data_IF_262323218784
#
_entry.id   IF_262323218784
#
_cell.length_a   1.000
_cell.length_b   1.000
_cell.length_c   1.000
_cell.angle_alpha   90.00
_cell.angle_beta   90.00
_cell.angle_gamma   90.00
#
_symmetry.space_group_name_H-M   'P 1'
#
loop_
_entity.id
_entity.type
_entity.pdbx_description
1 polymer ?
#
# COMPACT_ATOMS: atom_id res chain seq x y z
N UNK A 1 -7.45 3.18 6.98
CA UNK A 1 -8.49 4.53 7.54
C UNK A 1 -9.54 3.79 7.70
N UNK A 2 -9.82 2.91 6.50
CA UNK A 2 -11.35 2.57 6.55
C UNK A 2 -11.99 1.50 7.33
N UNK A 3 -11.35 0.96 8.06
CA UNK A 3 -11.50 -0.30 9.12
C UNK A 3 -11.74 0.65 10.39
N UNK A 4 -10.86 1.96 10.66
CA UNK A 4 -11.52 2.49 11.81
C UNK A 4 -12.62 3.14 11.57
N UNK A 5 -12.91 4.15 10.66
CA UNK A 5 -14.61 4.44 10.22
C UNK A 5 -15.70 3.30 10.69
N UNK A 6 -15.51 1.97 9.87
CA UNK A 6 -16.57 1.55 9.92
C UNK A 6 -16.57 0.96 11.21
N UNK A 7 -15.07 1.20 12.46
CA UNK A 7 -15.39 0.38 13.59
C UNK A 7 -16.11 1.76 14.50
N UNK A 8 -16.14 2.48 13.99
CA UNK A 8 -16.52 4.06 14.76
C UNK A 8 -18.43 4.08 14.56
N UNK A 9 -18.10 3.46 13.22
CA UNK A 9 -19.80 3.40 12.78
C UNK A 9 -20.57 2.52 12.83
N UNK A 10 -20.11 1.24 13.47
CA UNK A 10 -20.60 -0.03 14.28
C UNK A 10 -20.83 0.24 15.54
N UNK A 11 -20.14 1.40 16.54
CA UNK A 11 -20.37 1.92 17.72
C UNK A 11 -21.41 3.18 17.93
N UNK A 12 -21.53 3.96 16.91
CA UNK A 12 -22.12 5.05 16.72
C UNK A 12 -24.33 4.48 16.92
N UNK A 13 -24.04 3.67 15.99
CA UNK A 13 -25.07 2.81 15.32
C UNK A 13 -26.16 2.10 16.99
N UNK A 14 -24.82 1.98 17.79
CA UNK A 14 -25.05 0.99 18.83
C UNK A 14 -25.06 -0.57 18.14
N UNK A 15 -24.67 -0.76 16.90
CA UNK A 15 -24.68 -2.16 16.73
C UNK A 15 -23.56 -2.96 17.31
N UNK A 16 -22.63 -2.05 18.07
CA UNK A 16 -21.22 -3.09 18.72
C UNK A 16 -21.08 -1.95 19.70
N UNK A 17 -20.89 -2.86 21.11
CA UNK A 17 -19.95 -1.88 22.10
C UNK A 17 -18.28 -1.85 22.14
N UNK A 18 -17.67 -3.20 21.44
CA UNK A 18 -16.38 -3.20 21.08
C UNK A 18 -16.12 -3.22 19.76
N UNK A 19 -15.24 -2.83 19.35
CA UNK A 19 -14.46 -3.47 17.65
C UNK A 19 -13.63 -3.06 17.71
N UNK A 20 -12.36 -3.98 17.08
CA UNK A 20 -10.94 -4.25 16.93
C UNK A 20 -10.94 -3.65 15.48
N UNK A 21 -9.89 -2.86 15.05
CA UNK A 21 -9.66 -2.50 13.56
C UNK A 21 -8.79 -2.04 13.62
N UNK A 22 -7.65 -2.24 12.42
CA UNK A 22 -6.51 -2.03 11.95
C UNK A 22 -6.40 -2.23 10.64
N UNK A 23 -5.27 -2.42 10.03
CA UNK A 23 -4.63 -2.75 8.59
C UNK A 23 -3.69 -3.75 8.91
N UNK A 24 -3.36 -4.90 8.08
CA UNK A 24 -2.23 -5.54 7.88
C UNK A 24 -1.81 -5.94 6.34
N UNK A 25 -0.69 -5.66 5.79
CA UNK A 25 -0.30 -5.71 4.57
C UNK A 25 1.32 -6.37 4.40
N UNK A 26 1.63 -7.19 3.57
CA UNK A 26 3.26 -7.89 3.63
C UNK A 26 3.01 -8.02 1.62
N UNK A 27 3.77 -6.85 1.44
CA UNK A 27 4.36 -6.70 -0.04
C UNK A 27 5.19 -7.71 -0.65
N UNK A 28 5.97 -8.24 0.15
CA UNK A 28 6.99 -9.26 0.09
C UNK A 28 6.66 -10.34 -0.02
N UNK A 29 5.39 -10.89 0.57
CA UNK A 29 4.66 -12.33 -0.07
C UNK A 29 3.44 -11.95 -0.91
N UNK A 30 3.49 -11.12 -1.68
CA UNK A 30 2.54 -10.81 -3.04
C UNK A 30 2.68 -12.09 -3.89
N UNK A 31 1.40 -12.59 -4.34
CA UNK A 31 1.10 -13.73 -5.23
C UNK A 31 1.49 -13.41 -6.49
N UNK A 32 2.17 -14.77 -6.94
CA UNK A 32 2.14 -14.39 -8.72
C UNK A 32 1.10 -15.28 -9.40
N UNK A 33 -0.08 -14.94 -9.80
CA UNK A 33 -1.17 -15.58 -10.87
C UNK A 33 -0.60 -15.97 -11.62
N UNK A 34 -1.33 -17.21 -12.25
CA UNK A 34 -1.24 -17.93 -13.55
C UNK A 34 -2.91 -17.78 -14.33
N UNK A 35 -3.66 -17.19 -15.26
CA UNK A 35 -4.53 -16.98 -14.93
C UNK A 35 -4.87 -18.22 -16.39
N UNK A 36 -4.53 -18.56 -17.00
CA UNK A 36 -4.99 -19.55 -18.23
C UNK A 36 -4.51 -20.98 -17.40
N UNK A 37 -4.35 -21.31 -16.03
CA UNK A 37 -4.03 -22.28 -15.78
C UNK A 37 -5.10 -23.39 -15.17
N UNK A 38 -5.79 -22.81 -14.76
CA UNK A 38 -6.88 -23.29 -14.23
C UNK A 38 -7.49 -24.56 -15.51
N UNK A 39 -7.74 -24.17 -16.82
CA UNK A 39 -8.37 -24.36 -17.99
C UNK A 39 -7.69 -24.87 -19.21
N UNK A 40 -6.48 -24.53 -18.66
CA UNK A 40 -5.26 -24.83 -20.10
C UNK A 40 -4.94 -23.84 -20.49
N UNK A 41 -3.30 -23.19 -20.94
CA UNK A 41 -2.94 -22.28 -21.96
C UNK A 41 -2.92 -23.00 -23.49
N UNK A 42 -3.44 -24.19 -23.57
CA UNK A 42 -3.40 -25.21 -24.92
C UNK A 42 -2.47 -24.75 -25.74
N UNK A 43 -1.60 -23.58 -26.06
CA UNK A 43 -0.71 -23.82 -27.23
C UNK A 43 -0.11 -22.52 -27.28
N UNK A 44 1.22 -21.76 -27.34
CA UNK A 44 1.60 -20.55 -27.19
C UNK A 44 2.26 -20.04 -25.68
N UNK A 45 2.70 -18.58 -25.72
CA UNK A 45 3.19 -18.55 -24.41
C UNK A 45 1.86 -18.32 -23.22
N UNK A 46 2.31 -18.05 -22.07
CA UNK A 46 0.97 -17.54 -21.16
C UNK A 46 1.73 -16.66 -20.21
N UNK A 47 1.01 -15.67 -19.77
CA UNK A 47 1.65 -14.78 -18.72
C UNK A 47 1.33 -15.50 -17.37
N UNK A 48 2.38 -14.57 -16.42
CA UNK A 48 2.80 -15.00 -14.98
C UNK A 48 2.20 -13.27 -14.31
N UNK A 49 1.22 -13.37 -13.48
CA UNK A 49 0.98 -11.68 -13.50
C UNK A 49 1.19 -11.70 -11.68
N UNK A 50 1.80 -10.48 -12.04
CA UNK A 50 3.00 -10.02 -10.06
C UNK A 50 1.58 -9.08 -9.81
N UNK A 51 0.68 -9.81 -8.40
CA UNK A 51 -0.33 -9.42 -7.95
C UNK A 51 0.07 -7.90 -7.07
N UNK A 52 1.16 -8.02 -6.47
CA UNK A 52 1.88 -6.43 -5.89
C UNK A 52 1.86 -5.44 -6.99
N UNK A 53 2.10 -5.45 -8.15
CA UNK A 53 2.29 -4.49 -9.34
C UNK A 53 0.66 -4.70 -9.77
N UNK A 54 -0.33 -5.66 -9.43
CA UNK A 54 -1.65 -5.64 -10.18
C UNK A 54 -2.38 -4.71 -8.94
N UNK A 55 -1.96 -4.58 -7.62
CA UNK A 55 -2.59 -3.66 -6.54
C UNK A 55 -1.57 -2.26 -6.93
N UNK A 56 -0.29 -1.85 -7.55
CA UNK A 56 -0.03 -0.78 -7.83
C UNK A 56 0.01 -0.09 -8.86
N UNK A 57 -1.22 -0.86 -9.64
CA UNK A 57 -1.68 -0.34 -10.90
C UNK A 57 -2.69 0.25 -10.73
N UNK A 58 -3.85 1.38 -11.56
CA UNK A 58 -4.76 1.66 -11.45
C UNK A 58 -5.56 0.53 -12.55
N UNK A 59 -6.82 0.51 -11.97
CA UNK A 59 -7.38 -0.44 -12.53
C UNK A 59 -8.52 0.06 -13.80
N UNK A 60 -8.43 1.40 -13.98
CA UNK A 60 -9.15 2.38 -15.39
C UNK A 60 -7.89 2.62 -16.77
N UNK A 61 -6.96 2.08 -16.23
CA UNK A 61 -6.06 1.94 -17.66
C UNK A 61 -4.76 2.79 -17.74
N UNK A 62 -4.57 4.16 -16.02
CA UNK A 62 -3.48 5.01 -16.01
C UNK A 62 -2.31 4.36 -16.06
N UNK A 63 -2.02 3.32 -15.64
CA UNK A 63 -1.13 2.38 -15.22
C UNK A 63 -0.53 2.44 -13.87
N UNK A 64 0.81 2.35 -13.55
CA UNK A 64 1.30 2.44 -12.11
C UNK A 64 1.23 3.87 -11.54
N UNK A 65 0.70 3.59 -10.43
CA UNK A 65 0.47 5.19 -9.36
C UNK A 65 1.66 5.95 -9.69
N UNK A 66 2.84 5.66 -9.76
CA UNK A 66 4.39 6.48 -10.30
C UNK A 66 3.62 7.16 -11.32
N UNK A 67 2.95 7.03 -12.19
CA UNK A 67 2.41 7.96 -13.58
C UNK A 67 1.42 8.68 -12.77
N UNK A 68 0.46 8.09 -12.04
CA UNK A 68 -0.55 9.22 -11.18
C UNK A 68 0.05 10.20 -10.54
N UNK A 69 1.25 9.92 -9.94
CA UNK A 69 2.46 10.86 -9.37
C UNK A 69 2.73 12.30 -10.12
N UNK A 70 3.45 11.40 -11.42
CA UNK A 70 3.67 12.67 -12.09
C UNK A 70 3.25 13.52 -13.08
N UNK A 71 1.25 13.04 -13.29
CA UNK A 71 0.49 13.93 -13.41
C UNK A 71 0.07 14.66 -12.16
N UNK A 72 0.09 14.31 -11.54
CA UNK A 72 -0.14 15.42 -9.95
C UNK A 72 0.94 16.53 -10.10
N UNK A 73 2.44 16.02 -9.95
CA UNK A 73 3.88 16.76 -10.11
C UNK A 73 3.53 17.82 -11.61
N UNK A 74 3.20 17.45 -13.19
CA UNK A 74 2.44 18.89 -13.65
C UNK A 74 1.50 19.48 -13.74
N UNK A 75 0.42 18.77 -13.17
CA UNK A 75 -1.00 19.66 -12.52
C UNK A 75 -0.98 20.66 -12.18
N UNK A 76 0.38 20.49 -10.65
CA UNK A 76 0.81 21.52 -9.55
C UNK A 76 2.01 22.11 -9.73
N UNK A 77 3.04 22.01 -10.90
CA UNK A 77 3.72 22.43 -11.28
C UNK A 77 4.99 22.16 -10.08
N UNK A 78 5.11 20.65 -9.41
CA UNK A 78 5.58 20.18 -8.61
C UNK A 78 7.35 19.96 -9.58
N UNK A 79 8.15 21.11 -9.12
CA UNK A 79 9.26 20.37 -9.94
C UNK A 79 10.27 19.38 -9.17
N UNK A 80 11.22 18.34 -9.85
CA UNK A 80 11.79 17.21 -8.88
C UNK A 80 12.90 18.14 -8.25
N UNK A 81 13.54 19.08 -8.18
CA UNK A 81 14.23 19.78 -7.17
C UNK A 81 13.24 19.72 -5.96
N UNK A 82 12.19 19.96 -5.77
CA UNK A 82 11.28 20.51 -5.02
C UNK A 82 11.49 18.87 -4.10
N UNK A 83 11.00 18.17 -4.73
CA UNK A 83 10.51 16.56 -4.74
C UNK A 83 11.85 15.90 -3.76
N UNK A 84 13.31 16.29 -4.43
CA UNK A 84 14.54 15.93 -3.87
C UNK A 84 14.39 16.60 -2.70
N UNK A 85 14.22 17.83 -2.63
CA UNK A 85 14.45 18.30 -1.08
C UNK A 85 13.66 18.27 -0.51
N UNK A 86 12.58 17.91 -0.26
CA UNK A 86 11.57 16.91 0.21
C UNK A 86 11.31 15.65 0.50
N UNK A 87 12.34 14.99 0.21
CA UNK A 87 12.64 14.00 0.47
C UNK A 87 14.43 13.86 1.33
N UNK A 88 14.89 14.66 1.10
CA UNK A 88 16.31 15.05 1.98
C UNK A 88 15.94 15.68 3.33
N UNK A 89 14.72 16.21 3.21
CA UNK A 89 14.52 16.76 4.77
C UNK A 89 14.06 15.85 6.16
N UNK A 90 13.95 14.77 5.03
CA UNK A 90 13.30 13.88 6.15
C UNK A 90 14.91 13.04 6.67
N UNK A 91 14.93 13.13 8.11
CA UNK A 91 16.17 12.40 8.90
C UNK A 91 15.66 10.87 8.69
N UNK A 92 16.25 10.11 8.01
CA UNK A 92 16.24 8.15 8.44
C UNK A 92 15.98 8.06 9.91
N UNK A 93 14.97 7.58 9.88
CA UNK A 93 14.76 6.96 11.46
C UNK A 93 15.73 5.32 11.81
N UNK A 94 16.78 5.70 12.19
CA UNK A 94 17.75 4.28 12.20
C UNK A 94 17.04 3.24 13.16
N UNK A 95 16.90 1.77 12.53
CA UNK A 95 16.52 0.73 13.36
C UNK A 95 17.40 0.20 13.95
N UNK A 96 17.18 0.03 15.32
CA UNK A 96 16.43 0.33 16.21
C UNK A 96 15.59 1.71 16.25
N UNK A 97 14.75 2.29 16.78
CA UNK A 97 14.58 3.85 16.93
C UNK A 97 15.40 3.89 18.07
N UNK A 98 16.18 5.03 18.14
CA UNK A 98 17.09 5.19 19.96
C UNK A 98 16.29 6.33 20.46
N UNK A 99 15.44 6.67 19.66
CA UNK A 99 14.69 7.83 20.76
C UNK A 99 13.51 7.48 21.32
N UNK A 100 13.19 6.28 21.52
CA UNK A 100 12.42 5.51 22.20
C UNK A 100 11.07 5.60 21.82
N UNK A 101 10.72 6.78 20.93
CA UNK A 101 9.17 6.96 20.52
C UNK A 101 8.29 6.09 20.27
N UNK A 102 8.71 4.36 19.43
CA UNK A 102 7.89 3.98 19.32
C UNK A 102 7.63 2.45 20.25
N UNK A 103 8.10 2.58 21.54
CA UNK A 103 8.48 1.30 22.30
C UNK A 103 7.40 0.91 22.57
N UNK A 104 6.24 1.63 23.28
CA UNK A 104 5.05 1.51 23.88
C UNK A 104 4.45 1.24 22.69
N UNK A 105 4.69 1.36 20.86
CA UNK A 105 3.49 1.11 19.80
C UNK A 105 4.11 -0.47 18.79
N UNK A 106 4.95 -0.17 19.02
CA UNK A 106 5.64 -1.74 18.51
C UNK A 106 5.63 -3.03 19.13
N UNK A 107 4.84 -4.32 19.07
CA UNK A 107 4.78 -5.47 19.61
C UNK A 107 5.75 -6.06 18.91
N UNK A 108 6.83 -6.62 19.61
CA UNK A 108 7.79 -7.89 18.99
C UNK A 108 7.32 -9.09 17.97
N UNK A 109 7.71 -9.36 16.46
CA UNK A 109 7.62 -10.52 16.25
C UNK A 109 8.42 -11.82 16.77
N UNK A 110 8.20 -12.51 17.28
CA UNK A 110 9.24 -13.96 17.58
C UNK A 110 8.93 -14.91 16.84
#
# INVERSE_FOLDING_TARGET
MQAIVSAVQLIQLSDAKAVLAGGVEVMSRGPYILPAQRWGARMGDSGVIDMMVGALHDPFGIGHMGITAENVAQDYDISRASMDEFAASRKPVPAPPTAGYFKDQIVPLT
#
